data_IF_547527432236
#
_entry.id   IF_547527432236
#
_cell.length_a   1.000
_cell.length_b   1.000
_cell.length_c   1.000
_cell.angle_alpha   90.00
_cell.angle_beta   90.00
_cell.angle_gamma   90.00
#
_symmetry.space_group_name_H-M   'P 1'
#
loop_
_entity.id
_entity.type
_entity.pdbx_description
1 polymer ?
#
# COMPACT_ATOMS: atom_id res chain seq x y z
N UNK A 1 19.16 -0.12 -20.53
CA UNK A 1 17.88 0.25 -21.57
C UNK A 1 16.97 -1.02 -20.66
N UNK A 2 17.59 -2.30 -21.41
CA UNK A 2 16.82 -3.83 -20.72
C UNK A 2 16.76 -4.17 -19.53
N UNK A 3 17.80 -3.85 -18.77
CA UNK A 3 17.95 -4.17 -17.25
C UNK A 3 16.86 -3.09 -16.48
N UNK A 4 16.40 -2.06 -16.90
CA UNK A 4 15.54 -1.26 -16.41
C UNK A 4 14.06 -1.50 -16.82
N UNK A 5 13.80 -1.76 -17.58
CA UNK A 5 12.62 -2.51 -17.60
C UNK A 5 12.02 -3.30 -17.32
N UNK A 6 12.94 -4.51 -17.05
CA UNK A 6 12.96 -6.10 -16.26
C UNK A 6 12.48 -5.48 -14.92
N UNK A 7 13.58 -4.54 -13.78
CA UNK A 7 13.38 -3.92 -12.87
C UNK A 7 11.71 -3.59 -12.43
N UNK A 8 11.57 -2.63 -13.47
CA UNK A 8 10.43 -1.98 -13.68
C UNK A 8 8.94 -3.09 -13.52
N UNK A 9 9.10 -4.07 -14.24
CA UNK A 9 8.08 -5.16 -14.58
C UNK A 9 7.90 -6.01 -13.31
N UNK A 10 9.37 -6.48 -12.86
CA UNK A 10 9.49 -6.96 -11.65
C UNK A 10 8.60 -6.48 -10.09
N UNK A 11 9.43 -5.25 -10.09
CA UNK A 11 8.45 -4.32 -8.99
C UNK A 11 7.04 -4.29 -9.39
N UNK A 12 6.45 -4.12 -10.67
CA UNK A 12 4.83 -3.97 -11.31
C UNK A 12 4.52 -5.17 -10.55
N UNK A 13 4.79 -6.75 -10.38
CA UNK A 13 4.38 -7.58 -10.74
C UNK A 13 3.83 -8.10 -9.16
N UNK A 14 5.15 -7.74 -8.45
CA UNK A 14 4.81 -7.92 -6.75
C UNK A 14 3.94 -6.97 -6.32
N UNK A 15 3.63 -5.82 -6.93
CA UNK A 15 2.46 -4.78 -6.49
C UNK A 15 1.10 -5.57 -6.49
N UNK A 16 1.10 -6.24 -8.06
CA UNK A 16 0.17 -7.32 -7.97
C UNK A 16 -0.30 -8.22 -7.31
N UNK A 17 0.45 -9.09 -6.94
CA UNK A 17 1.13 -10.00 -5.97
C UNK A 17 0.45 -10.08 -4.34
N UNK A 18 0.99 -8.64 -4.11
CA UNK A 18 0.34 -7.88 -2.58
C UNK A 18 -0.73 -8.17 -2.94
N UNK A 19 -1.77 -7.62 -3.75
CA UNK A 19 -2.99 -7.24 -3.79
C UNK A 19 -3.79 -8.31 -4.03
N UNK A 20 -3.79 -9.44 -4.80
CA UNK A 20 -4.26 -10.39 -5.29
C UNK A 20 -4.70 -11.16 -4.59
N UNK A 21 -6.26 -11.80 -4.64
CA UNK A 21 -6.80 -12.62 -4.02
C UNK A 21 -7.21 -12.03 -2.61
N UNK A 22 -6.75 -10.77 -2.51
CA UNK A 22 -7.04 -10.43 -0.90
C UNK A 22 -8.63 -10.24 -0.91
N UNK A 23 -9.30 -10.71 0.07
CA UNK A 23 -10.51 -10.15 0.95
C UNK A 23 -10.99 -8.80 1.34
N UNK A 24 -11.99 -8.66 1.00
CA UNK A 24 -12.19 -7.16 0.81
C UNK A 24 -13.97 -7.62 1.37
N UNK A 25 -14.93 -7.79 2.34
CA UNK A 25 -15.96 -8.42 2.35
C UNK A 25 -16.82 -9.34 2.01
N UNK A 26 -16.25 -10.18 1.39
CA UNK A 26 -16.27 -11.81 0.79
C UNK A 26 -15.96 -11.44 -0.81
N UNK A 27 -15.74 -10.44 -1.37
CA UNK A 27 -14.73 -10.00 -2.62
C UNK A 27 -13.56 -10.14 -2.55
N UNK A 28 -13.32 -11.17 -3.64
CA UNK A 28 -11.54 -10.58 -3.84
C UNK A 28 -11.04 -9.75 -4.44
N UNK A 29 -9.92 -9.03 -4.53
CA UNK A 29 -9.70 -8.45 -4.93
C UNK A 29 -8.27 -8.52 -6.11
N UNK A 30 -8.31 -8.09 -7.63
CA UNK A 30 -7.91 -8.16 -8.49
C UNK A 30 -6.82 -7.48 -8.50
N UNK A 31 -5.56 -7.77 -8.70
CA UNK A 31 -4.50 -6.99 -7.77
C UNK A 31 -3.72 -6.22 -9.43
N UNK A 32 -4.00 -7.06 -10.83
CA UNK A 32 -4.14 -6.66 -12.22
C UNK A 32 -4.93 -5.31 -12.46
N UNK A 33 -6.31 -5.26 -12.19
CA UNK A 33 -7.42 -4.06 -12.05
C UNK A 33 -6.62 -2.91 -11.20
N UNK A 34 -6.07 -3.33 -10.12
CA UNK A 34 -6.00 -2.04 -9.06
C UNK A 34 -4.14 -1.58 -9.31
N UNK A 35 -3.87 -2.30 -9.68
CA UNK A 35 -2.23 -2.20 -9.77
C UNK A 35 -1.61 -1.11 -9.94
N UNK A 36 -2.33 -0.17 -10.89
CA UNK A 36 -2.05 1.39 -11.76
C UNK A 36 -2.27 2.73 -10.32
N UNK A 37 -3.28 2.00 -9.97
CA UNK A 37 -3.29 3.06 -8.55
C UNK A 37 -2.44 2.40 -7.30
N UNK A 38 -2.42 1.01 -7.14
CA UNK A 38 -1.48 0.90 -6.22
C UNK A 38 -0.01 1.06 -6.41
N UNK A 39 0.01 1.72 -7.25
CA UNK A 39 1.66 2.12 -8.17
C UNK A 39 1.89 3.35 -7.77
N UNK A 40 0.72 3.94 -7.85
CA UNK A 40 0.75 6.03 -8.05
C UNK A 40 0.48 6.10 -6.31
N UNK A 41 0.06 5.20 -5.31
CA UNK A 41 -0.64 5.48 -3.75
C UNK A 41 1.08 5.21 -3.32
N UNK A 42 1.85 4.37 -3.83
CA UNK A 42 3.30 3.87 -3.59
C UNK A 42 4.46 4.80 -3.41
N UNK A 43 4.13 5.91 -4.92
CA UNK A 43 4.96 6.79 -5.48
C UNK A 43 4.28 7.85 -5.01
N UNK A 44 3.09 8.08 -4.57
CA UNK A 44 2.45 9.57 -3.40
C UNK A 44 2.80 9.24 -2.06
N UNK A 45 3.00 8.20 -1.92
CA UNK A 45 3.66 7.88 -0.13
C UNK A 45 5.01 8.36 0.44
N UNK A 46 5.80 7.85 -0.85
CA UNK A 46 7.11 7.77 -0.97
C UNK A 46 7.53 9.35 -0.93
N UNK A 47 6.77 10.31 -1.86
CA UNK A 47 7.30 11.66 -2.40
C UNK A 47 6.61 12.74 -1.40
N UNK A 48 5.40 12.24 -0.60
CA UNK A 48 5.11 12.98 0.32
C UNK A 48 5.83 12.67 1.63
N UNK A 49 6.05 11.61 2.31
CA UNK A 49 7.09 11.19 3.32
C UNK A 49 8.82 11.97 3.61
N UNK A 50 8.81 11.99 1.91
CA UNK A 50 10.56 12.63 1.70
C UNK A 50 10.17 13.94 1.80
N UNK A 51 8.90 14.35 1.72
CA UNK A 51 9.08 15.92 1.71
C UNK A 51 8.84 16.64 3.40
N UNK A 52 7.90 15.29 3.65
CA UNK A 52 7.23 15.72 5.12
C UNK A 52 9.09 15.63 6.15
N UNK A 53 9.53 14.62 5.84
CA UNK A 53 10.89 14.29 6.49
C UNK A 53 11.79 15.94 6.53
N UNK A 54 11.68 16.92 5.67
CA UNK A 54 12.12 17.84 5.82
C UNK A 54 11.38 18.93 6.50
N UNK A 55 10.67 18.81 7.35
CA UNK A 55 10.08 19.67 8.26
C UNK A 55 10.20 19.85 9.31
N UNK A 56 10.66 20.61 10.45
CA UNK A 56 11.30 20.88 11.51
C UNK A 56 10.49 19.86 12.85
N UNK A 57 8.78 19.92 12.30
CA UNK A 57 8.05 19.34 13.70
C UNK A 57 7.95 17.95 13.32
N UNK A 58 8.66 16.89 12.02
CA UNK A 58 8.12 15.58 11.26
C UNK A 58 7.83 14.82 12.70
N UNK A 59 7.01 14.03 12.31
CA UNK A 59 6.66 13.07 13.37
C UNK A 59 6.57 12.08 12.26
N UNK A 60 6.98 10.35 12.18
CA UNK A 60 6.44 9.69 11.44
C UNK A 60 5.35 8.75 11.29
N UNK A 61 4.98 8.90 12.94
CA UNK A 61 4.04 8.21 13.78
C UNK A 61 2.70 9.36 13.08
N UNK A 62 2.88 10.30 13.03
CA UNK A 62 1.66 11.13 12.92
C UNK A 62 1.57 10.95 11.39
N UNK A 63 2.46 10.95 10.74
CA UNK A 63 2.29 10.96 8.69
C UNK A 63 1.86 9.68 8.47
N UNK A 64 1.91 8.50 8.89
CA UNK A 64 1.33 7.13 8.89
C UNK A 64 0.23 7.01 9.21
N UNK A 65 -0.15 7.65 10.79
CA UNK A 65 -1.63 7.67 11.63
C UNK A 65 -2.67 8.44 10.49
N UNK A 66 -2.15 9.50 10.29
CA UNK A 66 -2.76 9.91 9.14
C UNK A 66 -3.31 9.81 8.09
N UNK A 67 -2.44 9.35 7.08
CA UNK A 67 -2.81 8.65 6.37
C UNK A 67 -3.87 7.47 6.26
N UNK A 68 -3.87 6.35 7.70
CA UNK A 68 -4.35 5.91 7.54
C UNK A 68 -5.81 5.90 8.28
N UNK A 69 -5.79 7.31 8.37
CA UNK A 69 -7.03 8.24 8.73
C UNK A 69 -7.73 8.21 7.92
N UNK A 70 -7.49 8.75 6.53
CA UNK A 70 -7.51 9.85 5.41
C UNK A 70 -8.40 8.11 4.67
N UNK A 71 -8.01 7.26 4.83
CA UNK A 71 -8.76 6.07 4.20
C UNK A 71 -9.68 5.35 5.07
N UNK A 72 -9.92 5.18 6.08
CA UNK A 72 -11.26 5.13 6.99
C UNK A 72 -12.50 5.68 7.08
N UNK A 73 -12.34 4.82 6.07
CA UNK A 73 -13.95 4.51 5.25
C UNK A 73 -15.62 2.94 5.87
N UNK A 74 -16.43 3.83 6.02
CA UNK A 74 -17.46 3.08 6.50
C UNK A 74 -18.80 3.13 5.23
N UNK A 75 -18.75 1.89 4.78
CA UNK A 75 -20.04 1.57 3.92
C UNK A 75 -21.08 0.58 4.12
N UNK A 76 -21.95 0.38 3.33
CA UNK A 76 -22.54 -1.01 3.52
C UNK A 76 -22.29 -1.89 3.38
N UNK A 77 -22.07 -3.31 3.48
CA UNK A 77 -21.13 -4.42 3.39
C UNK A 77 -21.77 -4.82 1.86
N UNK A 78 -22.85 -4.39 0.64
CA UNK A 78 -22.95 -4.65 -0.30
C UNK A 78 -22.32 -4.13 -1.29
N UNK A 79 -22.45 -2.55 -1.11
CA UNK A 79 -21.32 -1.56 -1.60
C UNK A 79 -20.18 -1.47 -1.54
N UNK A 80 -19.33 -2.00 -0.57
CA UNK A 80 -17.81 -2.35 -0.39
C UNK A 80 -17.46 -3.96 -1.27
N UNK A 81 -18.67 -4.76 -1.27
CA UNK A 81 -18.34 -5.34 -1.61
C UNK A 81 -18.03 -5.43 -3.63
N UNK A 82 -19.28 -4.81 -4.09
CA UNK A 82 -19.30 -4.03 -5.42
C UNK A 82 -18.00 -3.57 -5.94
N UNK A 83 -17.43 -2.81 -4.48
CA UNK A 83 -16.42 -1.48 -5.22
C UNK A 83 -15.34 -2.45 -5.08
N UNK A 84 -14.81 -3.33 -4.19
CA UNK A 84 -13.81 -4.62 -4.16
C UNK A 84 -13.64 -5.40 -5.35
N UNK A 85 -14.96 -5.45 -6.49
CA UNK A 85 -15.40 -6.44 -7.49
C UNK A 85 -14.49 -5.36 -9.21
N UNK A 86 -14.93 -4.31 -8.78
CA UNK A 86 -15.07 -3.40 -10.09
C UNK A 86 -14.27 -2.25 -10.46
N UNK A 87 -13.63 -1.41 -8.77
CA UNK A 87 -13.30 -0.15 -9.19
C UNK A 87 -11.74 -0.58 -8.98
N UNK A 88 -11.16 0.49 -10.19
CA UNK A 88 -9.26 0.41 -10.70
C UNK A 88 -8.98 0.42 -9.26
N UNK A 89 -9.22 1.12 -7.86
CA UNK A 89 -8.87 1.19 -6.59
C UNK A 89 -9.01 0.32 -5.84
N UNK A 90 -7.59 -0.33 -5.02
CA UNK A 90 -7.81 -1.08 -4.04
C UNK A 90 -9.02 -0.95 -2.81
N UNK A 91 -9.40 -1.81 -2.47
CA UNK A 91 -10.36 -1.22 -1.17
C UNK A 91 -9.44 -0.46 0.16
N UNK A 92 -10.12 0.67 0.76
CA UNK A 92 -9.70 1.23 1.67
C UNK A 92 -8.83 0.90 2.50
N UNK A 93 -9.30 0.01 3.20
CA UNK A 93 -8.26 -0.66 4.55
C UNK A 93 -7.07 -0.85 3.64
N UNK A 94 -6.82 -1.54 2.36
CA UNK A 94 -6.00 -2.31 1.99
C UNK A 94 -5.05 -1.36 1.03
N UNK A 95 -5.19 -0.14 1.36
CA UNK A 95 -4.67 1.47 0.33
C UNK A 95 -3.30 1.72 2.00
N UNK A 96 -4.01 1.24 2.93
CA UNK A 96 -3.23 1.18 4.21
C UNK A 96 -2.30 0.46 4.57
N UNK A 97 -3.13 -0.93 4.93
CA UNK A 97 -2.27 -2.37 5.33
C UNK A 97 -1.62 -3.04 4.33
N UNK A 98 -1.40 -2.69 3.07
CA UNK A 98 -0.95 -3.80 2.25
C UNK A 98 0.23 -2.54 1.49
N UNK A 99 -0.30 -0.76 1.62
CA UNK A 99 0.71 -0.16 0.82
C UNK A 99 2.10 0.02 2.37
N UNK A 100 1.67 0.19 3.44
CA UNK A 100 2.38 0.93 4.51
C UNK A 100 3.91 -0.07 4.70
N UNK A 101 3.34 -1.16 4.43
CA UNK A 101 4.40 -2.00 4.90
C UNK A 101 5.60 -2.25 3.62
N UNK A 102 5.41 -1.67 2.45
CA UNK A 102 6.77 -1.18 1.73
C UNK A 102 7.57 -0.57 2.17
N UNK A 103 7.42 0.33 3.24
CA UNK A 103 8.26 1.20 3.90
C UNK A 103 8.66 1.07 4.88
N UNK A 104 10.00 1.34 5.36
CA UNK A 104 11.29 0.54 6.03
C UNK A 104 10.84 2.14 7.34
N UNK A 105 10.81 2.76 7.04
CA UNK A 105 10.19 4.30 8.12
C UNK A 105 8.77 3.71 8.62
N UNK A 106 8.18 2.97 8.48
CA UNK A 106 6.48 2.26 8.91
C UNK A 106 6.79 1.14 9.82
N UNK A 107 7.98 0.16 9.13
CA UNK A 107 8.27 -0.43 10.36
C UNK A 107 9.44 0.19 11.98
N UNK A 108 10.44 0.79 11.49
CA UNK A 108 11.26 1.38 12.17
C UNK A 108 10.00 2.27 13.29
N UNK A 109 9.28 2.72 13.10
CA UNK A 109 8.35 3.75 13.71
C UNK A 109 7.25 3.03 14.61
N UNK A 110 6.70 1.84 13.97
CA UNK A 110 5.66 1.17 14.90
C UNK A 110 6.07 -0.38 15.68
N UNK A 111 7.96 -0.22 15.58
CA UNK A 111 8.37 -1.21 16.21
C UNK A 111 7.78 -2.94 15.71
N UNK A 112 7.29 -2.66 14.51
CA UNK A 112 6.35 -4.13 13.22
C UNK A 112 8.17 -5.25 13.41
N UNK A 113 7.21 -6.74 14.11
CA UNK A 113 8.14 -7.56 13.94
C UNK A 113 7.67 -9.05 12.98
N UNK A 114 8.26 -9.67 13.22
CA UNK A 114 7.69 -10.52 12.36
C UNK A 114 6.90 -11.47 12.93
N UNK A 115 5.50 -12.03 12.47
CA UNK A 115 4.19 -12.58 12.99
C UNK A 115 3.72 -11.85 13.49
N UNK A 116 3.65 -10.08 13.43
CA UNK A 116 2.87 -9.35 13.30
C UNK A 116 1.80 -9.31 12.10
N UNK A 117 0.67 -8.48 12.30
CA UNK A 117 -0.22 -8.52 11.09
C UNK A 117 0.33 -7.84 9.55
N UNK A 118 0.68 -6.51 9.74
CA UNK A 118 1.15 -5.71 8.93
C UNK A 118 2.72 -6.06 8.86
N UNK A 119 3.02 -6.78 9.02
CA UNK A 119 4.72 -7.39 8.82
C UNK A 119 4.82 -7.83 7.37
N UNK A 120 5.87 -7.62 6.95
CA UNK A 120 6.49 -8.00 5.61
C UNK A 120 8.05 -8.47 4.94
N UNK A 121 8.78 -8.89 4.48
CA UNK A 121 9.83 -9.62 4.68
C UNK A 121 10.41 -8.47 3.89
N UNK A 122 11.36 -7.70 4.10
CA UNK A 122 12.55 -7.22 3.26
C UNK A 122 12.68 -6.91 1.94
N UNK A 123 12.72 -8.49 1.38
CA UNK A 123 13.15 -8.72 0.10
C UNK A 123 11.32 -8.92 -0.53
N UNK A 124 10.14 -8.51 0.40
CA UNK A 124 8.76 -8.93 -0.42
C UNK A 124 8.49 -6.96 -0.54
N UNK A 125 8.72 -6.51 -0.22
CA UNK A 125 8.56 -5.00 -0.09
C UNK A 125 8.92 -4.46 -1.87
N UNK A 126 8.59 -3.45 -1.80
CA UNK A 126 8.68 -3.02 -3.43
C UNK A 126 8.71 -1.21 -3.28
N UNK A 127 9.76 -1.03 -3.65
CA UNK A 127 10.39 0.28 -3.71
C UNK A 127 10.19 0.76 -5.51
N UNK A 128 9.28 1.45 -5.49
CA UNK A 128 9.16 1.52 -6.91
C UNK A 128 9.92 2.95 -7.84
N UNK A 129 9.83 3.78 -6.84
CA UNK A 129 11.04 5.42 -7.15
C UNK A 129 12.59 5.19 -6.37
#
# INVERSE_FOLDING_TARGET
>A
LVGSEMCIRDRTQKVIDQFEGLDSYGAKVNGKLTVSENVADLGGIAAALEAAKKEDDFSAEEFFTNFARIWRMKGREEYMKLLASVDVHAPAKLRTNVQLPNFDDFFTTFDVQEGDGMWRSPEDRVVIW
#
